data_IF_437308174077
#
_entry.id   IF_437308174077
#
_cell.length_a   1.000
_cell.length_b   1.000
_cell.length_c   1.000
_cell.angle_alpha   90.00
_cell.angle_beta   90.00
_cell.angle_gamma   90.00
#
_symmetry.space_group_name_H-M   'P 1'
#
loop_
_entity.id
_entity.type
_entity.pdbx_description
1 polymer ?
#
# COMPACT_ATOMS: atom_id res chain seq x y z
N UNK A 1 5.20 64.33 -7.56
CA UNK A 1 5.81 63.74 -6.63
C UNK A 1 5.14 62.73 -5.24
N UNK A 2 5.10 61.93 -5.62
CA UNK A 2 4.24 61.01 -4.38
C UNK A 2 4.92 61.03 -3.16
N UNK A 3 4.07 61.97 -2.21
CA UNK A 3 4.78 62.14 -0.48
C UNK A 3 5.07 60.78 -0.15
N UNK A 4 6.48 61.38 0.65
CA UNK A 4 7.20 60.20 1.04
C UNK A 4 6.04 58.92 1.93
N UNK A 5 5.49 60.00 2.89
CA UNK A 5 4.48 59.03 3.74
C UNK A 5 3.53 57.71 3.47
N UNK A 6 2.96 58.55 1.72
CA UNK A 6 1.90 57.24 0.78
C UNK A 6 3.25 55.86 0.88
N UNK A 7 4.21 56.50 0.14
CA UNK A 7 5.63 55.12 -0.45
C UNK A 7 5.32 54.36 0.80
N UNK A 8 5.81 55.25 2.37
CA UNK A 8 6.17 54.29 3.38
C UNK A 8 4.23 53.57 3.87
N UNK A 9 3.70 53.68 3.42
CA UNK A 9 2.51 53.36 3.55
C UNK A 9 2.18 51.98 2.82
N UNK A 10 2.30 52.34 1.48
CA UNK A 10 2.34 51.04 0.70
C UNK A 10 3.37 50.00 0.36
N UNK A 11 4.66 50.33 1.37
CA UNK A 11 5.38 49.77 1.91
C UNK A 11 5.17 48.70 2.58
N UNK A 12 4.34 49.30 3.67
CA UNK A 12 4.09 48.36 4.96
C UNK A 12 3.14 47.63 4.48
N UNK A 13 2.03 47.86 3.88
CA UNK A 13 0.80 47.08 3.06
C UNK A 13 1.17 45.90 2.25
N UNK A 14 2.33 45.97 1.45
CA UNK A 14 3.07 45.38 0.84
C UNK A 14 3.49 44.00 1.80
N UNK A 15 4.38 44.91 2.29
CA UNK A 15 5.08 43.81 3.57
C UNK A 15 3.87 42.94 4.29
N UNK A 16 2.85 43.00 5.00
CA UNK A 16 2.17 42.81 5.48
C UNK A 16 1.22 41.62 4.34
N UNK A 17 1.12 42.03 3.11
CA UNK A 17 0.42 40.68 2.51
C UNK A 17 1.06 39.90 2.22
N UNK A 18 3.28 40.39 1.61
CA UNK A 18 3.65 39.03 1.56
C UNK A 18 3.77 38.26 3.11
N UNK A 19 3.86 38.91 3.85
CA UNK A 19 3.77 37.90 5.17
C UNK A 19 2.81 37.23 4.88
N UNK A 20 1.42 37.51 4.92
CA UNK A 20 0.07 36.71 5.05
C UNK A 20 0.32 35.54 4.00
N UNK A 21 0.97 35.68 2.86
CA UNK A 21 0.81 34.64 1.67
C UNK A 21 1.87 34.05 2.05
N UNK A 22 2.77 34.12 2.49
CA UNK A 22 4.13 33.46 3.42
C UNK A 22 3.56 32.29 4.32
N UNK A 23 2.71 32.90 5.25
CA UNK A 23 2.02 32.40 6.06
C UNK A 23 1.05 31.37 5.47
N UNK A 24 0.14 31.76 4.62
CA UNK A 24 -1.02 30.82 4.29
C UNK A 24 -0.21 29.95 3.11
N UNK A 25 1.37 29.84 2.93
CA UNK A 25 1.78 29.38 1.83
C UNK A 25 2.61 27.98 2.86
N UNK A 26 3.31 28.55 3.67
CA UNK A 26 3.58 27.79 4.94
C UNK A 26 2.59 26.59 5.69
N UNK A 27 1.43 27.49 5.99
CA UNK A 27 0.19 27.05 6.94
C UNK A 27 -0.14 25.69 5.66
N UNK A 28 -0.66 25.71 4.55
CA UNK A 28 -1.18 25.40 3.62
C UNK A 28 0.19 23.90 2.57
N UNK A 29 1.48 24.26 3.03
CA UNK A 29 2.50 23.31 2.76
C UNK A 29 2.03 22.54 4.41
N UNK A 30 2.21 22.94 5.36
CA UNK A 30 2.36 22.12 6.80
C UNK A 30 1.03 21.32 6.58
N UNK A 31 0.25 21.64 6.40
CA UNK A 31 -1.45 21.12 6.62
C UNK A 31 -1.47 20.09 5.18
N UNK A 32 -0.86 20.42 3.99
CA UNK A 32 -0.87 19.41 2.89
C UNK A 32 0.68 18.02 3.78
N UNK A 33 1.65 18.63 4.41
CA UNK A 33 2.69 17.78 4.82
C UNK A 33 2.04 16.89 6.02
N UNK A 34 1.07 17.72 6.61
CA UNK A 34 0.62 16.45 7.82
C UNK A 34 -1.20 15.83 7.35
N UNK A 35 -1.74 15.71 5.91
CA UNK A 35 -2.72 15.27 5.56
C UNK A 35 -1.90 14.15 4.77
N UNK A 36 -0.71 14.25 3.85
CA UNK A 36 0.14 13.47 3.50
C UNK A 36 0.90 12.76 4.09
N UNK A 37 1.97 13.40 5.47
CA UNK A 37 2.60 12.45 6.43
C UNK A 37 2.10 11.22 7.25
N UNK A 38 0.78 11.35 6.76
CA UNK A 38 0.00 9.80 7.36
C UNK A 38 0.47 8.76 6.64
N UNK A 39 1.14 8.43 5.68
CA UNK A 39 1.04 7.83 4.81
C UNK A 39 1.89 6.30 4.96
N UNK A 40 2.79 6.45 5.35
CA UNK A 40 4.34 5.89 6.04
C UNK A 40 4.76 6.12 7.34
N UNK A 41 3.97 6.14 8.14
CA UNK A 41 4.36 5.94 9.72
C UNK A 41 5.38 4.33 9.36
N UNK A 42 6.86 5.26 9.27
CA UNK A 42 7.88 3.63 9.82
C UNK A 42 8.87 3.13 8.34
N UNK A 43 9.70 3.06 8.71
CA UNK A 43 10.88 2.27 7.92
C UNK A 43 10.53 0.65 7.37
N UNK A 44 10.13 0.11 6.80
CA UNK A 44 10.11 -0.96 6.01
C UNK A 44 11.28 -2.04 6.24
N UNK A 45 13.02 -1.52 6.15
CA UNK A 45 13.71 -2.23 6.72
C UNK A 45 13.52 -2.62 8.50
N UNK A 46 13.87 -1.22 9.10
CA UNK A 46 13.57 -1.98 10.34
C UNK A 46 11.94 -2.64 10.45
N UNK A 47 11.35 -2.70 10.06
CA UNK A 47 10.20 -3.84 10.20
C UNK A 47 10.68 -5.35 9.63
N UNK A 48 11.71 -5.16 8.44
CA UNK A 48 11.49 -6.61 7.90
C UNK A 48 12.74 -7.39 8.84
N UNK A 49 13.46 -6.22 9.81
CA UNK A 49 14.74 -6.72 10.56
C UNK A 49 13.29 -7.16 12.03
N UNK A 50 12.99 -6.65 12.53
CA UNK A 50 11.37 -6.97 13.58
C UNK A 50 11.06 -8.33 13.24
N UNK A 51 10.64 -8.12 11.83
CA UNK A 51 10.03 -9.28 11.31
C UNK A 51 10.79 -10.99 11.13
N UNK A 52 12.15 -10.91 10.59
CA UNK A 52 13.40 -12.14 10.08
C UNK A 52 14.13 -12.02 11.74
N UNK A 53 14.57 -11.26 12.68
CA UNK A 53 15.72 -11.51 12.89
C UNK A 53 14.95 -11.26 14.77
N UNK A 54 14.45 -10.18 15.19
CA UNK A 54 13.99 -9.36 16.26
C UNK A 54 12.73 -10.62 17.10
N UNK A 55 11.73 -10.46 16.48
CA UNK A 55 10.44 -10.17 16.94
C UNK A 55 10.01 -11.97 16.20
N UNK A 56 10.71 -12.53 15.76
CA UNK A 56 10.06 -14.41 15.50
C UNK A 56 9.40 -14.35 14.70
N UNK A 57 8.35 -13.25 13.97
CA UNK A 57 7.55 -13.28 13.31
C UNK A 57 7.84 -14.75 11.90
N UNK A 58 8.85 -14.20 11.63
CA UNK A 58 9.27 -15.20 10.43
C UNK A 58 9.77 -16.86 10.80
N UNK A 59 9.66 -17.35 12.32
CA UNK A 59 9.90 -18.39 12.69
C UNK A 59 8.65 -19.76 12.30
N UNK A 60 6.85 -18.66 12.33
CA UNK A 60 5.81 -19.49 11.58
C UNK A 60 5.62 -18.93 10.49
N UNK A 61 5.84 -17.87 9.91
CA UNK A 61 5.57 -17.05 8.81
C UNK A 61 6.59 -16.80 7.78
N UNK A 62 6.52 -17.02 6.30
CA UNK A 62 7.28 -16.61 5.36
C UNK A 62 6.61 -15.32 4.96
N UNK A 63 7.77 -14.54 3.98
CA UNK A 63 7.13 -13.69 3.36
C UNK A 63 7.90 -14.19 1.49
N UNK A 64 7.01 -13.92 0.86
CA UNK A 64 7.49 -14.34 -0.65
C UNK A 64 8.25 -15.15 -1.04
N UNK A 65 7.83 -16.64 -0.10
CA UNK A 65 8.15 -17.93 0.04
C UNK A 65 9.91 -17.81 1.12
N UNK A 66 10.05 -16.60 1.95
CA UNK A 66 11.35 -16.92 2.62
C UNK A 66 10.83 -16.56 4.23
N UNK A 67 11.39 -17.16 5.08
CA UNK A 67 10.95 -18.10 6.65
C UNK A 67 10.77 -18.97 6.25
N UNK A 68 9.75 -19.09 7.40
CA UNK A 68 9.36 -20.66 7.77
C UNK A 68 7.99 -20.82 7.06
N UNK A 69 7.35 -22.25 6.90
CA UNK A 69 6.36 -22.52 5.74
C UNK A 69 5.16 -23.32 7.16
N UNK A 70 5.38 -22.57 8.61
CA UNK A 70 4.19 -23.54 9.24
C UNK A 70 3.05 -22.66 9.07
N UNK A 71 2.91 -21.17 8.78
CA UNK A 71 1.86 -20.48 8.88
C UNK A 71 1.48 -19.96 7.75
N UNK A 72 0.46 -19.33 7.38
CA UNK A 72 0.54 -18.63 6.23
C UNK A 72 1.54 -17.53 4.95
N UNK A 73 2.05 -17.62 3.90
CA UNK A 73 2.78 -16.88 3.32
C UNK A 73 2.59 -15.59 3.73
N UNK A 74 2.96 -14.52 4.30
CA UNK A 74 2.42 -12.84 4.29
C UNK A 74 3.08 -12.11 3.47
N UNK A 75 3.66 -12.43 2.03
CA UNK A 75 3.80 -11.41 0.97
C UNK A 75 2.50 -11.85 -0.47
N UNK A 76 1.99 -12.74 0.38
CA UNK A 76 0.98 -12.81 -0.76
C UNK A 76 -0.80 -12.60 0.17
N UNK A 77 -1.61 -12.02 -0.49
CA UNK A 77 -3.29 -11.73 -0.20
C UNK A 77 -4.01 -12.38 -1.30
N UNK A 78 -4.95 -13.34 -0.58
CA UNK A 78 -6.07 -13.34 -1.21
C UNK A 78 -6.98 -12.52 -1.38
N UNK A 79 -7.12 -11.13 -1.02
CA UNK A 79 -8.19 -10.35 -1.17
C UNK A 79 -7.55 -9.56 -1.78
N UNK A 80 -8.23 -8.76 -3.24
CA UNK A 80 -7.64 -7.45 -4.25
C UNK A 80 -7.93 -6.15 -3.20
N UNK A 81 -8.43 -6.32 -1.98
CA UNK A 81 -8.26 -5.00 -1.04
C UNK A 81 -7.40 -5.39 0.28
N UNK A 82 -6.37 -5.26 -0.28
CA UNK A 82 -5.33 -4.85 0.86
C UNK A 82 -5.10 -3.71 1.34
N UNK A 83 -5.90 -3.14 1.91
CA UNK A 83 -5.59 -1.66 3.01
C UNK A 83 -5.25 -2.10 4.11
N UNK A 84 -4.83 -1.11 5.28
CA UNK A 84 -4.47 -1.14 6.59
C UNK A 84 -4.80 -1.70 7.46
N UNK A 85 -6.48 -1.51 7.37
CA UNK A 85 -7.36 -2.31 7.99
C UNK A 85 -7.73 -3.92 7.86
N UNK A 86 -7.26 -4.64 6.39
CA UNK A 86 -7.16 -5.79 6.24
C UNK A 86 -5.87 -6.36 7.05
N UNK A 87 -4.84 -5.66 7.33
CA UNK A 87 -3.84 -6.33 7.80
C UNK A 87 -4.55 -6.00 9.44
N UNK A 88 -4.69 -4.93 10.09
CA UNK A 88 -5.91 -5.35 11.70
C UNK A 88 -6.43 -6.25 11.53
N UNK A 89 -7.31 -6.59 10.64
CA UNK A 89 -8.43 -7.20 10.94
C UNK A 89 -7.77 -9.09 10.75
N UNK A 90 -6.97 -9.31 10.00
CA UNK A 90 -6.34 -10.35 10.15
C UNK A 90 -5.82 -10.99 10.90
N UNK A 91 -5.03 -9.82 11.57
CA UNK A 91 -4.22 -10.07 12.68
C UNK A 91 -4.89 -10.31 13.97
N UNK A 92 -5.96 -9.55 14.20
CA UNK A 92 -6.67 -9.68 15.08
C UNK A 92 -7.72 -10.99 15.07
N UNK A 93 -8.40 -11.41 14.45
CA UNK A 93 -9.42 -13.11 13.46
C UNK A 93 -8.18 -14.14 13.82
N UNK A 94 -6.75 -13.76 12.95
CA UNK A 94 -5.58 -15.09 13.66
C UNK A 94 -5.12 -15.00 14.79
N UNK A 95 -5.27 -14.41 15.88
CA UNK A 95 -4.36 -13.48 17.09
C UNK A 95 -4.46 -15.20 17.97
N UNK A 96 -5.80 -15.69 17.95
CA UNK A 96 -5.48 -17.32 19.17
C UNK A 96 -5.16 -17.87 18.91
N UNK A 97 -5.31 -17.67 17.85
CA UNK A 97 -4.58 -19.71 17.37
C UNK A 97 -2.89 -19.07 16.89
N UNK A 98 -2.47 -17.95 16.79
CA UNK A 98 -1.06 -17.54 16.98
C UNK A 98 -0.55 -17.54 18.66
N UNK A 99 -1.54 -17.16 19.64
CA UNK A 99 -0.95 -16.93 20.49
C UNK A 99 -0.81 -18.79 21.57
N UNK A 100 -1.94 -19.23 21.00
CA UNK A 100 -1.88 -20.81 21.60
C UNK A 100 -0.59 -21.67 20.82
N UNK A 101 -0.33 -21.48 19.27
CA UNK A 101 1.03 -22.01 19.04
C UNK A 101 2.26 -21.27 19.58
N UNK A 102 2.00 -20.06 20.13
CA UNK A 102 3.63 -19.35 20.28
C UNK A 102 3.37 -20.18 21.96
N UNK A 103 2.28 -20.41 22.86
CA UNK A 103 2.46 -20.77 24.30
C UNK A 103 2.84 -22.35 23.85
N UNK A 104 2.31 -23.04 23.06
CA UNK A 104 2.93 -24.42 22.85
C UNK A 104 4.01 -24.73 22.28
N UNK A 105 5.34 -23.94 21.27
CA UNK A 105 6.31 -23.96 20.86
C UNK A 105 7.49 -22.74 22.10
N UNK A 106 6.60 -22.38 23.27
CA UNK A 106 6.97 -21.13 24.21
C UNK A 106 8.28 -20.64 23.79
N UNK A 107 8.01 -19.58 22.76
CA UNK A 107 8.40 -18.41 21.91
C UNK A 107 7.40 -17.55 22.87
N UNK A 108 8.51 -16.72 23.17
CA UNK A 108 7.71 -15.22 23.85
C UNK A 108 7.31 -14.45 23.17
N UNK A 109 6.41 -13.91 23.94
CA UNK A 109 5.08 -12.56 23.24
C UNK A 109 6.27 -11.64 23.18
N UNK A 110 5.96 -11.12 22.15
CA UNK A 110 6.99 -9.77 21.28
C UNK A 110 6.29 -8.84 22.04
N UNK A 111 7.02 -8.13 23.21
CA UNK A 111 6.03 -6.26 23.01
C UNK A 111 6.68 -5.60 22.19
N UNK A 112 6.08 -5.59 21.20
CA UNK A 112 5.52 -4.12 20.25
C UNK A 112 4.79 -2.84 20.46
N UNK A 113 5.85 -1.98 20.86
CA UNK A 113 5.30 -1.12 20.86
C UNK A 113 4.85 0.04 19.42
N UNK A 114 4.15 0.99 19.38
CA UNK A 114 3.57 1.90 18.37
C UNK A 114 4.81 1.74 17.27
N UNK A 115 5.55 2.47 17.95
CA UNK A 115 6.97 2.41 16.73
C UNK A 115 7.43 0.68 15.81
N UNK A 116 7.17 0.05 16.92
CA UNK A 116 7.79 -1.37 16.36
C UNK A 116 6.72 -1.85 15.62
N UNK A 117 5.08 -1.93 15.78
CA UNK A 117 4.32 -2.05 15.08
C UNK A 117 4.11 -0.69 13.57
N UNK A 118 4.56 0.10 13.78
CA UNK A 118 4.59 1.06 12.50
C UNK A 118 5.06 0.41 12.02
N UNK A 119 6.67 0.27 12.24
CA UNK A 119 7.87 -0.45 11.39
C UNK A 119 7.22 -1.88 10.42
N UNK A 120 6.82 -2.64 11.33
CA UNK A 120 6.19 -3.86 11.04
C UNK A 120 4.89 -4.10 9.93
N UNK A 121 4.21 -2.82 9.95
CA UNK A 121 2.93 -2.66 9.39
C UNK A 121 3.94 -1.56 7.84
N UNK A 122 4.73 -1.03 7.89
CA UNK A 122 5.38 -0.09 6.87
C UNK A 122 5.75 -1.76 6.08
N UNK A 123 6.62 -2.68 6.67
CA UNK A 123 7.38 -3.94 5.74
C UNK A 123 6.23 -4.74 5.58
N UNK A 124 5.32 -4.74 6.18
CA UNK A 124 4.23 -6.18 5.38
C UNK A 124 3.16 -5.56 4.72
N UNK A 125 2.99 -4.48 4.97
CA UNK A 125 2.16 -3.36 3.64
C UNK A 125 2.60 -3.56 2.23
N UNK A 126 4.53 -2.90 2.44
CA UNK A 126 5.42 -3.17 1.35
C UNK A 126 5.53 -4.18 0.62
N UNK A 127 5.54 -5.42 1.58
CA UNK A 127 6.18 -6.92 1.17
C UNK A 127 4.30 -7.34 0.53
N UNK A 128 3.30 -7.38 1.02
CA UNK A 128 2.10 -7.94 0.46
C UNK A 128 1.55 -6.81 -0.54
N UNK A 129 2.31 -5.84 -1.08
CA UNK A 129 2.04 -5.09 -2.24
C UNK A 129 1.39 -6.21 -3.55
N UNK A 130 0.59 -6.45 -3.07
CA UNK A 130 -0.66 -7.13 -4.17
C UNK A 130 -0.25 -7.97 -5.18
N UNK A 131 0.35 -9.01 -5.12
CA UNK A 131 0.53 -9.76 -6.13
C UNK A 131 -0.04 -11.36 -5.71
N UNK A 132 -1.20 -11.39 -6.45
CA UNK A 132 -1.27 -13.01 -6.63
C UNK A 132 0.01 -13.94 -7.17
N UNK A 133 -0.30 -15.13 -6.92
CA UNK A 133 0.65 -16.53 -7.06
C UNK A 133 0.92 -16.61 -8.50
N UNK A 134 1.17 -16.42 -9.43
CA UNK A 134 1.56 -16.96 -10.49
C UNK A 134 2.22 -18.17 -10.81
N UNK A 135 1.35 -18.88 -12.05
CA UNK A 135 1.31 -19.95 -11.86
C UNK A 135 3.34 -20.28 -13.31
N UNK A 136 3.98 -20.60 -12.94
CA UNK A 136 4.98 -21.31 -13.49
C UNK A 136 5.19 -21.85 -14.74
N UNK A 137 4.38 -23.15 -14.85
CA UNK A 137 3.83 -24.10 -16.25
C UNK A 137 3.21 -22.83 -17.09
N UNK A 138 2.27 -22.55 -16.54
CA UNK A 138 0.88 -21.24 -17.52
C UNK A 138 2.35 -20.43 -17.88
N UNK A 139 2.85 -20.10 -16.84
CA UNK A 139 4.04 -18.61 -17.40
C UNK A 139 4.78 -19.18 -18.52
N UNK A 140 5.62 -20.28 -19.01
CA UNK A 140 6.23 -21.05 -19.89
C UNK A 140 5.72 -20.98 -21.10
N UNK A 141 4.34 -21.81 -20.62
CA UNK A 141 3.35 -21.93 -22.02
C UNK A 141 3.05 -20.01 -22.79
N UNK A 142 2.47 -19.08 -22.08
CA UNK A 142 2.85 -17.78 -22.39
C UNK A 142 3.70 -17.33 -22.68
N UNK A 143 4.91 -17.67 -22.55
CA UNK A 143 6.31 -16.77 -23.13
C UNK A 143 6.24 -17.64 -24.44
N UNK A 144 5.80 -18.84 -24.63
CA UNK A 144 5.74 -19.54 -26.08
C UNK A 144 4.51 -18.11 -26.85
N UNK A 145 3.59 -18.91 -26.44
CA UNK A 145 2.30 -18.57 -27.03
C UNK A 145 2.37 -16.94 -27.25
N UNK A 146 2.69 -16.35 -26.79
CA UNK A 146 2.71 -14.58 -26.95
C UNK A 146 3.88 -14.26 -28.01
N UNK A 147 4.98 -15.33 -27.91
CA UNK A 147 6.09 -15.11 -28.83
C UNK A 147 7.15 -14.49 -28.56
N UNK A 148 7.27 -14.40 -26.77
CA UNK A 148 8.65 -13.36 -26.52
C UNK A 148 9.80 -14.29 -26.69
N UNK A 149 9.66 -15.84 -26.89
CA UNK A 149 10.63 -16.59 -27.15
C UNK A 149 11.21 -16.38 -28.59
N UNK A 150 10.38 -15.96 -29.57
CA UNK A 150 11.16 -15.59 -30.71
C UNK A 150 11.92 -14.28 -30.48
N UNK A 151 12.40 -13.70 -29.83
CA UNK A 151 13.42 -12.62 -29.20
C UNK A 151 14.49 -12.56 -28.45
N UNK A 152 13.79 -12.92 -26.99
CA UNK A 152 14.54 -13.66 -25.88
C UNK A 152 14.33 -14.92 -25.76
N UNK A 153 15.98 -14.75 -25.29
CA UNK A 153 16.14 -16.45 -24.51
C UNK A 153 15.88 -16.56 -22.96
N UNK A 154 15.79 -17.55 -22.38
CA UNK A 154 15.68 -18.01 -21.44
C UNK A 154 16.61 -19.37 -20.65
N UNK A 155 17.53 -19.08 -20.29
CA UNK A 155 18.90 -19.52 -19.87
C UNK A 155 19.45 -20.20 -21.20
N UNK A 156 19.33 -19.21 -22.33
CA UNK A 156 20.15 -19.65 -23.52
C UNK A 156 19.43 -20.32 -24.57
N UNK A 157 18.04 -20.47 -24.23
CA UNK A 157 17.06 -21.17 -25.00
C UNK A 157 15.95 -20.25 -25.60
N UNK A 158 15.85 -19.58 -26.99
CA UNK A 158 15.23 -18.76 -28.08
C UNK A 158 15.86 -18.19 -28.50
N UNK A 159 15.50 -16.41 -28.86
CA UNK A 159 16.11 -15.63 -29.91
C UNK A 159 17.38 -14.57 -28.82
N UNK A 160 17.87 -14.24 -30.19
CA UNK A 160 18.79 -13.51 -29.74
C UNK A 160 18.91 -11.88 -29.82
N UNK A 161 17.65 -11.10 -29.98
CA UNK A 161 17.72 -10.42 -30.35
C UNK A 161 17.06 -9.34 -29.56
N UNK A 162 16.51 -10.19 -28.30
CA UNK A 162 16.32 -9.28 -26.79
C UNK A 162 17.42 -10.15 -26.09
N UNK A 163 17.72 -9.55 -24.58
CA UNK A 163 18.50 -10.04 -23.81
C UNK A 163 17.95 -11.48 -23.61
N UNK A 164 18.73 -12.51 -22.55
CA UNK A 164 18.54 -13.40 -21.90
C UNK A 164 17.97 -13.39 -20.70
N UNK A 165 16.83 -13.08 -20.66
CA UNK A 165 16.18 -12.96 -19.30
C UNK A 165 16.36 -13.75 -18.09
N UNK A 166 16.95 -14.95 -18.25
CA UNK A 166 17.61 -15.66 -17.04
C UNK A 166 18.77 -14.72 -16.21
N UNK A 167 19.62 -14.30 -17.10
CA UNK A 167 21.26 -13.48 -16.60
C UNK A 167 20.94 -11.66 -16.60
N UNK A 168 19.59 -11.46 -16.95
CA UNK A 168 19.11 -10.10 -16.06
C UNK A 168 18.73 -9.95 -14.19
N UNK A 169 19.69 -9.20 -13.58
CA UNK A 169 19.64 -9.12 -12.24
C UNK A 169 18.55 -8.15 -11.85
N UNK A 170 17.68 -8.49 -11.11
CA UNK A 170 16.66 -7.87 -10.45
C UNK A 170 15.40 -7.75 -10.95
N UNK A 171 15.05 -8.05 -12.00
CA UNK A 171 13.74 -8.17 -12.60
C UNK A 171 12.83 -9.14 -12.01
N UNK A 172 13.30 -9.75 -10.93
CA UNK A 172 12.64 -11.21 -10.66
C UNK A 172 11.56 -10.36 -9.48
N UNK A 173 11.58 -9.20 -9.03
CA UNK A 173 10.37 -8.51 -8.09
C UNK A 173 9.26 -7.69 -9.15
N UNK A 174 8.19 -7.57 -8.20
CA UNK A 174 7.58 -6.87 -9.19
C UNK A 174 7.66 -5.24 -9.58
N UNK A 175 8.22 -4.52 -8.96
CA UNK A 175 8.55 -3.52 -9.29
C UNK A 175 9.46 -3.43 -10.04
N UNK A 176 10.54 -3.88 -9.91
CA UNK A 176 11.52 -3.31 -10.91
C UNK A 176 11.71 -4.36 -12.40
N UNK A 177 10.74 -5.35 -12.42
CA UNK A 177 9.99 -6.18 -13.44
C UNK A 177 8.95 -5.35 -14.01
N UNK A 178 8.23 -4.46 -13.77
CA UNK A 178 7.05 -3.32 -14.20
C UNK A 178 7.92 -2.51 -14.75
N UNK A 179 9.04 -1.44 -13.76
CA UNK A 179 9.93 -0.97 -14.28
C UNK A 179 10.65 -1.10 -15.52
N UNK A 180 11.09 -2.61 -15.63
CA UNK A 180 12.20 -2.64 -16.69
C UNK A 180 10.98 -2.93 -17.90
N UNK A 181 9.92 -3.87 -17.65
CA UNK A 181 8.97 -3.63 -18.86
C UNK A 181 8.94 -2.07 -19.06
N UNK A 182 8.04 -1.31 -18.58
CA UNK A 182 8.00 0.04 -18.55
C UNK A 182 9.19 0.48 -20.05
N UNK A 183 10.29 0.24 -19.10
CA UNK A 183 11.43 1.08 -19.71
C UNK A 183 11.72 0.85 -21.09
N UNK A 184 11.41 -0.66 -21.03
CA UNK A 184 11.53 -2.16 -22.57
C UNK A 184 10.44 -1.99 -23.51
N UNK A 185 9.40 -0.94 -23.06
CA UNK A 185 8.59 -1.08 -24.31
C UNK A 185 8.63 -0.31 -25.38
N UNK A 186 9.52 0.79 -25.74
CA UNK A 186 9.84 1.43 -26.83
C UNK A 186 10.57 0.27 -27.75
N UNK A 187 11.54 -0.31 -27.36
CA UNK A 187 12.65 -1.81 -27.78
C UNK A 187 11.27 -2.20 -28.35
N UNK A 188 10.60 -3.16 -27.77
CA UNK A 188 9.55 -4.08 -28.18
C UNK A 188 8.80 -3.71 -29.23
N UNK A 189 8.53 -2.31 -29.11
CA UNK A 189 7.63 -1.86 -30.23
C UNK A 189 7.99 -1.45 -31.49
N UNK A 190 9.17 -1.10 -31.54
CA UNK A 190 10.10 -0.95 -32.95
C UNK A 190 10.43 -2.54 -33.32
N UNK A 191 10.94 -3.09 -32.20
CA UNK A 191 10.77 -4.72 -32.42
C UNK A 191 9.47 -5.38 -32.92
N UNK A 192 8.66 -5.64 -32.65
CA UNK A 192 7.47 -6.19 -33.64
C UNK A 192 6.78 -5.53 -34.27
N UNK A 193 6.97 -4.12 -34.38
CA UNK A 193 6.34 -3.63 -35.98
C UNK A 193 7.42 -4.01 -37.19
N UNK A 194 8.95 -4.09 -36.83
CA UNK A 194 9.58 -3.88 -38.06
C UNK A 194 9.44 -6.07 -38.44
N UNK A 195 8.78 -6.44 -37.36
CA UNK A 195 9.08 -8.13 -37.48
C UNK A 195 7.73 -9.00 -38.11
N UNK A 196 6.53 -7.62 -38.30
CA UNK A 196 4.90 -7.67 -38.64
C UNK A 196 4.54 -8.03 -37.47
N UNK A 197 4.91 -8.56 -35.90
CA UNK A 197 4.33 -9.05 -35.18
C UNK A 197 3.18 -8.57 -34.09
N UNK A 198 2.32 -9.07 -33.82
CA UNK A 198 1.31 -8.12 -32.48
C UNK A 198 1.87 -8.17 -31.43
N UNK A 199 1.57 -6.65 -31.12
CA UNK A 199 1.70 -6.21 -29.66
C UNK A 199 1.16 -7.46 -28.47
N UNK A 200 1.60 -8.12 -27.89
CA UNK A 200 1.74 -9.10 -26.76
C UNK A 200 0.77 -8.26 -25.60
N UNK A 201 -0.88 -8.88 -25.67
CA UNK A 201 -1.66 -8.29 -24.78
C UNK A 201 -1.99 -8.87 -23.66
N UNK A 202 -1.91 -9.44 -22.04
CA UNK A 202 -2.21 -9.83 -20.63
C UNK A 202 -3.55 -9.39 -20.14
N UNK A 203 -3.94 -10.42 -19.87
CA UNK A 203 -5.31 -10.49 -19.77
C UNK A 203 -5.26 -11.07 -18.02
N UNK A 204 -6.17 -10.63 -17.14
CA UNK A 204 -6.43 -11.79 -15.64
C UNK A 204 -4.94 -11.68 -15.15
N UNK A 205 -4.81 -12.94 -14.68
CA UNK A 205 -3.72 -13.06 -14.09
C UNK A 205 -2.18 -13.90 -15.12
N UNK A 206 -2.53 -13.82 -16.41
CA UNK A 206 -1.35 -14.08 -17.43
C UNK A 206 0.20 -13.08 -17.07
N UNK A 207 0.04 -11.96 -16.33
CA UNK A 207 1.36 -11.06 -16.14
C UNK A 207 1.93 -11.77 -15.04
N UNK A 208 1.28 -12.53 -14.06
CA UNK A 208 1.36 -13.02 -12.53
C UNK A 208 2.17 -14.33 -13.15
N UNK A 209 1.36 -15.34 -13.95
CA UNK A 209 2.09 -16.57 -14.43
C UNK A 209 3.31 -15.89 -15.24
N UNK A 210 3.70 -15.33 -16.11
CA UNK A 210 4.66 -14.71 -16.91
C UNK A 210 5.74 -14.74 -15.86
N UNK A 211 5.69 -13.40 -14.67
CA UNK A 211 6.50 -12.96 -13.97
C UNK A 211 6.75 -14.26 -12.96
N UNK A 212 6.02 -15.55 -12.69
CA UNK A 212 6.24 -16.51 -11.62
C UNK A 212 7.40 -17.54 -12.35
N UNK A 213 7.28 -17.45 -14.09
CA UNK A 213 8.28 -17.84 -14.97
C UNK A 213 9.41 -17.66 -14.69
N UNK A 214 9.55 -16.39 -15.37
CA UNK A 214 11.40 -15.81 -14.93
C UNK A 214 11.21 -15.92 -13.64
N UNK A 215 10.48 -15.03 -12.67
CA UNK A 215 11.57 -15.86 -11.72
C UNK A 215 11.83 -17.30 -11.16
N UNK A 216 11.52 -18.15 -11.45
CA UNK A 216 11.98 -19.38 -11.58
C UNK A 216 13.22 -19.38 -12.10
N UNK A 217 13.37 -18.95 -13.04
CA UNK A 217 14.58 -19.21 -14.60
C UNK A 217 15.63 -18.28 -13.63
N UNK A 218 15.63 -17.18 -13.62
CA UNK A 218 16.60 -16.28 -12.77
C UNK A 218 17.22 -16.67 -11.74
N UNK A 219 18.47 -16.63 -11.46
CA UNK A 219 19.77 -16.17 -10.51
C UNK A 219 19.74 -15.23 -9.48
N UNK A 220 19.49 -14.82 -8.61
CA UNK A 220 19.68 -14.03 -7.55
C UNK A 220 19.29 -14.05 -6.17
N UNK A 221 20.22 -12.90 -5.33
CA UNK A 221 19.40 -12.80 -4.07
C UNK A 221 17.68 -11.95 -4.54
N UNK A 222 16.54 -11.96 -4.17
CA UNK A 222 15.81 -11.11 -4.03
C UNK A 222 16.00 -9.85 -3.40
N UNK A 223 16.18 -8.87 -3.84
CA UNK A 223 16.04 -7.47 -2.96
C UNK A 223 14.85 -6.83 -3.25
N UNK A 224 13.33 -7.03 -2.59
CA UNK A 224 12.51 -5.85 -2.73
C UNK A 224 13.21 -5.06 -1.67
N UNK A 225 13.86 -5.15 -0.41
CA UNK A 225 13.75 -4.23 0.46
C UNK A 225 14.87 -2.92 -0.40
N UNK A 226 15.68 -3.36 -1.37
CA UNK A 226 16.31 -2.01 -1.53
C UNK A 226 15.89 -0.87 -2.63
N UNK A 227 14.22 -1.20 -2.50
CA UNK A 227 13.42 -0.39 -3.43
C UNK A 227 12.44 0.13 -2.12
N UNK A 228 13.38 0.54 -1.24
CA UNK A 228 12.45 0.67 0.14
C UNK A 228 12.92 1.96 1.13
N UNK A 229 11.82 2.72 2.31
CA UNK A 229 10.94 2.92 1.98
C UNK A 229 10.69 4.10 0.36
N UNK A 230 9.60 3.33 -0.38
CA UNK A 230 9.29 4.58 -1.05
C UNK A 230 7.99 5.70 -0.53
N UNK A 231 8.00 6.58 -1.33
CA UNK A 231 7.54 7.79 -0.56
C UNK A 231 6.79 8.10 -1.69
N UNK A 232 4.87 8.36 -1.28
CA UNK A 232 4.13 9.07 -2.16
C UNK A 232 4.05 10.45 -2.75
N UNK A 233 4.86 10.90 -1.76
CA UNK A 233 5.22 12.66 -1.69
C UNK A 233 6.08 12.83 -2.78
N UNK A 234 7.09 12.01 -2.84
CA UNK A 234 8.18 11.61 -4.30
C UNK A 234 7.32 11.27 -5.26
N UNK A 235 6.35 10.36 -5.02
CA UNK A 235 5.52 9.81 -6.14
C UNK A 235 4.58 10.92 -7.48
N UNK A 236 4.07 11.90 -5.91
CA UNK A 236 3.05 12.67 -6.70
C UNK A 236 4.16 13.72 -7.71
N UNK A 237 5.27 13.89 -7.18
CA UNK A 237 6.13 15.03 -7.60
C UNK A 237 6.99 14.37 -9.61
N UNK A 238 7.02 12.77 -8.88
CA UNK A 238 7.35 11.81 -10.27
C UNK A 238 5.74 12.30 -11.11
N UNK A 239 4.92 11.70 -10.60
CA UNK A 239 3.81 12.37 -11.70
C UNK A 239 3.53 13.15 -12.01
N UNK A 240 3.90 14.30 -11.98
CA UNK A 240 3.63 15.54 -12.15
C UNK A 240 4.96 15.96 -13.61
N UNK A 241 6.33 15.32 -12.31
CA UNK A 241 7.39 15.54 -13.58
C UNK A 241 7.71 15.24 -14.77
N UNK A 242 7.09 13.98 -14.75
CA UNK A 242 7.19 12.72 -16.15
C UNK A 242 5.95 12.80 -16.70
N UNK A 243 5.09 13.98 -16.56
CA UNK A 243 3.68 14.35 -17.40
C UNK A 243 2.94 13.37 -17.35
N UNK A 244 2.87 12.36 -16.44
CA UNK A 244 1.49 11.32 -16.12
C UNK A 244 0.08 12.46 -16.19
N UNK A 245 0.03 13.70 -15.20
CA UNK A 245 -0.83 14.65 -14.89
C UNK A 245 -1.45 15.37 -15.83
N UNK A 246 -0.91 15.22 -17.11
CA UNK A 246 -1.31 15.98 -17.82
C UNK A 246 -2.19 15.15 -18.88
N UNK A 247 -2.56 13.62 -18.88
CA UNK A 247 -3.32 12.78 -19.69
C UNK A 247 -4.35 12.23 -18.29
N UNK A 248 -3.50 11.83 -17.70
CA UNK A 248 -4.64 10.99 -16.35
C UNK A 248 -5.01 12.49 -14.96
N UNK A 249 -6.31 12.28 -15.37
CA UNK A 249 -6.77 13.24 -13.62
C UNK A 249 -6.04 12.29 -12.77
N UNK A 250 -6.56 13.15 -11.31
CA UNK A 250 -6.35 12.81 -9.86
C UNK A 250 -7.40 13.77 -9.64
N UNK A 251 -8.89 12.66 -8.97
CA UNK A 251 -10.13 13.30 -8.45
C UNK A 251 -10.52 14.60 -9.12
N UNK A 252 -10.62 14.68 -10.69
CA UNK A 252 -11.14 15.58 -11.19
C UNK A 252 -10.10 16.29 -12.10
N UNK A 253 -8.85 16.48 -11.37
CA UNK A 253 -7.78 17.29 -11.53
C UNK A 253 -7.09 16.60 -12.20
N UNK A 254 -6.36 17.12 -13.44
CA UNK A 254 -5.24 17.20 -14.79
C UNK A 254 -5.93 17.19 -15.62
N UNK A 255 -5.35 16.01 -16.99
CA UNK A 255 -5.87 15.85 -18.08
C UNK A 255 -6.89 14.69 -17.94
N UNK A 256 -7.92 14.61 -19.21
CA UNK A 256 -8.92 13.99 -19.35
C UNK A 256 -8.80 13.06 -20.94
N UNK A 257 -7.63 12.90 -20.85
CA UNK A 257 -7.41 12.15 -22.36
C UNK A 257 -7.14 10.35 -21.57
N UNK A 258 -6.51 10.08 -20.34
CA UNK A 258 -6.84 9.04 -19.86
C UNK A 258 -7.72 9.13 -18.95
N UNK A 259 -7.63 8.24 -18.52
CA UNK A 259 -8.86 7.72 -17.05
C UNK A 259 -8.27 8.47 -15.90
N UNK A 260 -9.45 9.38 -15.22
CA UNK A 260 -9.35 9.52 -14.09
C UNK A 260 -8.52 8.49 -12.67
N UNK A 261 -7.27 8.55 -12.54
CA UNK A 261 -6.90 7.51 -11.25
C UNK A 261 -7.03 7.55 -10.08
N UNK A 262 -7.17 8.61 -9.55
CA UNK A 262 -8.24 9.14 -8.27
C UNK A 262 -9.52 8.37 -7.56
N UNK A 263 -9.83 8.28 -9.10
CA UNK A 263 -11.55 7.91 -8.87
C UNK A 263 -11.77 6.73 -8.81
N UNK A 264 -12.78 5.91 -7.89
CA UNK A 264 -13.61 4.65 -6.75
C UNK A 264 -13.34 3.38 -8.37
N UNK A 265 -13.91 3.72 -9.42
CA UNK A 265 -14.20 2.79 -10.35
C UNK A 265 -13.10 1.78 -11.05
N UNK A 266 -11.95 1.16 -10.00
CA UNK A 266 -11.07 0.18 -10.49
C UNK A 266 -10.85 -0.70 -9.13
N UNK A 267 -10.56 -1.92 -9.22
CA UNK A 267 -10.56 -2.69 -7.89
C UNK A 267 -9.28 -2.71 -7.87
N UNK A 268 -8.59 -2.48 -6.41
CA UNK A 268 -6.73 -2.16 -6.46
C UNK A 268 -6.18 -3.18 -7.40
N UNK A 269 -5.52 -3.14 -8.60
CA UNK A 269 -5.01 -3.54 -9.19
C UNK A 269 -3.60 -4.25 -8.62
N UNK A 270 -2.90 -5.28 -8.60
CA UNK A 270 -1.89 -5.93 -8.60
C UNK A 270 -0.85 -5.09 -9.00
N UNK A 271 0.60 -5.11 -8.07
CA UNK A 271 1.96 -4.84 -8.61
C UNK A 271 1.82 -5.18 -10.24
N UNK A 272 1.85 -6.32 -10.32
CA UNK A 272 2.15 -7.47 -11.41
C UNK A 272 0.57 -7.46 -13.05
N UNK A 273 -0.60 -6.74 -11.78
CA UNK A 273 -1.62 -6.70 -13.11
C UNK A 273 -1.71 -4.83 -13.30
N UNK A 274 -1.17 -4.22 -12.50
CA UNK A 274 -0.57 -2.77 -13.08
C UNK A 274 0.33 -3.22 -14.21
N UNK A 275 1.39 -3.83 -14.22
CA UNK A 275 2.60 -3.81 -15.16
C UNK A 275 1.67 -4.71 -16.50
N UNK A 276 0.92 -5.32 -15.96
CA UNK A 276 0.19 -5.84 -17.32
C UNK A 276 -0.58 -4.71 -18.15
N UNK A 277 -1.27 -3.80 -16.84
CA UNK A 277 -2.42 -3.05 -18.11
C UNK A 277 -1.64 -1.91 -18.79
N UNK A 278 -0.41 -1.15 -18.07
CA UNK A 278 0.63 -0.33 -18.57
C UNK A 278 1.25 -1.06 -19.44
N UNK A 279 1.75 -2.14 -19.76
CA UNK A 279 2.09 -2.66 -20.87
C UNK A 279 0.80 -2.88 -22.18
N UNK A 280 -0.29 -3.03 -21.92
CA UNK A 280 -0.94 -3.04 -22.79
C UNK A 280 -1.63 -1.88 -22.84
N UNK A 281 -1.50 -0.84 -22.62
CA UNK A 281 -1.96 0.61 -22.50
C UNK A 281 -0.75 1.42 -23.42
N UNK A 282 0.49 0.52 -23.27
CA UNK A 282 1.66 1.46 -23.64
C UNK A 282 1.70 2.06 -24.91
N UNK A 283 1.47 0.90 -26.13
CA UNK A 283 0.93 1.57 -27.72
C UNK A 283 0.21 2.65 -27.90
N UNK A 284 -0.84 2.72 -26.92
CA UNK A 284 -1.78 3.73 -27.11
C UNK A 284 -1.30 5.22 -26.26
N UNK A 285 -0.79 5.24 -24.86
CA UNK A 285 -0.12 6.17 -24.06
C UNK A 285 0.66 6.95 -25.05
N UNK A 286 1.69 5.90 -25.95
CA UNK A 286 2.56 6.64 -26.69
C UNK A 286 2.23 7.25 -27.97
N UNK A 287 1.65 6.73 -28.57
CA UNK A 287 0.62 7.80 -29.70
C UNK A 287 0.31 8.95 -29.22
N UNK A 288 -0.47 8.99 -28.21
CA UNK A 288 -0.72 9.87 -27.80
C UNK A 288 0.32 11.24 -26.98
N UNK A 289 1.39 10.11 -26.28
CA UNK A 289 2.14 10.99 -25.89
C UNK A 289 3.10 12.13 -27.45
N UNK A 290 3.08 11.04 -28.44
CA UNK A 290 3.63 11.30 -29.60
C UNK A 290 3.26 12.48 -30.25
N UNK A 291 1.92 13.02 -30.59
CA UNK A 291 0.66 13.38 -30.99
C UNK A 291 0.63 14.71 -30.29
N UNK A 292 1.37 14.89 -28.96
CA UNK A 292 1.43 16.13 -27.96
C UNK A 292 2.77 16.48 -27.69
N UNK A 293 3.76 15.51 -28.28
CA UNK A 293 5.38 16.07 -27.95
C UNK A 293 5.83 15.85 -26.71
N UNK A 294 5.15 14.81 -25.59
CA UNK A 294 5.34 14.59 -24.63
C UNK A 294 6.40 13.39 -24.84
N UNK A 295 7.80 13.85 -24.06
CA UNK A 295 8.50 12.73 -23.90
C UNK A 295 8.18 11.66 -23.02
N UNK A 296 8.75 10.09 -23.87
CA UNK A 296 8.53 8.60 -23.22
C UNK A 296 9.18 9.09 -21.77
N UNK A 297 8.88 8.81 -20.62
CA UNK A 297 9.34 8.77 -19.19
C UNK A 297 9.80 7.75 -18.80
N UNK A 298 11.26 7.58 -18.80
CA UNK A 298 12.11 6.54 -18.04
C UNK A 298 11.90 6.64 -16.52
N UNK A 299 11.88 5.51 -15.80
CA UNK A 299 11.96 5.08 -14.04
C UNK A 299 13.47 4.42 -13.89
N UNK A 300 14.23 5.01 -13.35
CA UNK A 300 15.76 4.75 -12.74
C UNK A 300 15.50 5.20 -11.13
N UNK A 301 16.32 3.99 -10.49
CA UNK A 301 16.41 3.75 -8.82
C UNK A 301 15.35 3.43 -8.10
N UNK A 302 14.99 4.05 -7.30
CA UNK A 302 13.43 3.87 -6.62
C UNK A 302 11.75 4.80 -6.60
N UNK A 303 12.08 5.32 -8.26
CA UNK A 303 11.19 6.31 -9.19
C UNK A 303 10.23 5.77 -8.63
N UNK A 304 10.37 4.75 -9.73
CA UNK A 304 8.75 3.57 -10.45
C UNK A 304 8.55 3.27 -8.32
N UNK A 305 9.08 2.67 -7.60
CA UNK A 305 8.58 2.51 -6.02
C UNK A 305 7.52 3.88 -5.53
N UNK A 306 7.96 4.82 -5.71
CA UNK A 306 7.52 6.25 -5.41
C UNK A 306 6.35 6.63 -6.25
N UNK A 307 6.20 6.61 -7.43
CA UNK A 307 5.07 6.37 -7.92
C UNK A 307 4.34 4.87 -7.75
N UNK A 308 4.47 4.15 -7.30
CA UNK A 308 3.89 3.04 -7.27
C UNK A 308 3.01 3.52 -5.30
N UNK A 309 3.66 3.97 -4.84
CA UNK A 309 3.42 4.38 -3.14
C UNK A 309 2.66 5.58 -3.57
N UNK A 310 2.34 6.68 -4.53
CA UNK A 310 1.53 7.50 -4.92
C UNK A 310 0.38 7.39 -5.33
N UNK A 311 0.41 5.95 -6.12
CA UNK A 311 -1.12 5.60 -6.83
C UNK A 311 -1.88 4.84 -5.45
N UNK A 312 -1.34 3.66 -5.12
CA UNK A 312 -1.70 3.05 -4.10
C UNK A 312 -2.22 4.43 -3.02
N UNK A 313 -2.13 5.44 -2.53
CA UNK A 313 -2.23 6.05 -1.58
C UNK A 313 -3.79 7.01 -1.96
N UNK A 314 -4.07 7.03 -3.32
CA UNK A 314 -5.27 7.39 -4.14
C UNK A 314 -6.32 6.59 -3.51
N UNK A 315 -5.99 5.75 -3.37
CA UNK A 315 -7.52 4.43 -2.58
C UNK A 315 -7.46 4.22 -1.38
N UNK A 316 -6.70 4.82 -0.67
CA UNK A 316 -6.71 4.50 0.99
C UNK A 316 -7.58 5.08 1.92
N UNK A 317 -8.77 6.09 0.94
CA UNK A 317 -9.68 6.91 1.78
C UNK A 317 -10.87 6.07 0.98
N UNK A 318 -11.69 5.12 1.64
CA UNK A 318 -13.01 5.05 1.14
C UNK A 318 -13.38 3.51 1.51
N UNK A 319 -14.52 3.50 1.67
CA UNK A 319 -15.45 4.29 2.08
C UNK A 319 -14.95 5.11 3.36
N UNK A 320 -15.47 6.62 3.36
CA UNK A 320 -15.13 7.46 4.74
C UNK A 320 -15.82 6.71 6.17
N UNK A 321 -15.00 6.30 6.88
CA UNK A 321 -15.15 5.84 8.22
C UNK A 321 -16.23 6.63 8.91
N UNK A 322 -17.51 5.79 9.30
CA UNK A 322 -18.74 6.41 9.83
C UNK A 322 -18.48 6.00 11.56
N UNK A 323 -18.20 7.28 12.22
CA UNK A 323 -18.85 7.07 13.97
C UNK A 323 -20.06 6.01 14.21
N UNK A 324 -21.00 6.27 13.44
CA UNK A 324 -22.26 5.76 13.72
C UNK A 324 -22.16 4.32 13.49
N UNK A 325 -21.82 3.50 12.66
CA UNK A 325 -21.16 2.28 12.00
C UNK A 325 -20.19 1.51 13.01
N UNK A 326 -19.55 2.51 13.36
CA UNK A 326 -18.37 2.16 13.98
C UNK A 326 -19.03 1.65 15.56
N UNK A 327 -20.00 2.63 15.83
CA UNK A 327 -20.43 1.99 17.44
C UNK A 327 -21.04 1.16 17.21
N UNK A 328 -21.68 0.94 15.65
CA UNK A 328 -22.65 -0.20 15.75
C UNK A 328 -21.97 -1.50 15.82
N UNK A 329 -20.69 -1.68 15.20
CA UNK A 329 -19.90 -2.29 14.84
C UNK A 329 -18.68 -3.18 16.53
N UNK A 330 -19.03 -1.76 16.95
CA UNK A 330 -18.38 -1.92 18.25
C UNK A 330 -18.77 -2.64 19.59
N UNK A 331 -20.49 -2.74 19.15
CA UNK A 331 -21.33 -2.86 20.27
C UNK A 331 -21.53 -4.98 19.32
N UNK A 332 -21.86 -4.89 18.34
CA UNK A 332 -22.26 -6.21 17.50
C UNK A 332 -21.01 -7.12 17.78
N UNK A 333 -19.80 -6.82 17.71
CA UNK A 333 -18.63 -7.63 17.97
C UNK A 333 -18.40 -7.58 19.22
N UNK A 334 -19.13 -7.17 20.16
CA UNK A 334 -19.20 -7.64 21.57
C UNK A 334 -17.90 -6.56 22.42
N UNK A 335 -17.39 -6.00 21.70
CA UNK A 335 -16.60 -4.93 22.47
C UNK A 335 -17.38 -3.98 23.54
N UNK A 336 -18.40 -3.66 23.38
CA UNK A 336 -18.83 -3.02 24.52
C UNK A 336 -19.12 -3.34 25.67
N UNK A 337 -19.76 -5.10 25.63
CA UNK A 337 -19.64 -5.62 26.88
C UNK A 337 -18.56 -5.58 27.72
N UNK A 338 -17.22 -5.22 27.64
CA UNK A 338 -16.68 -4.68 28.60
C UNK A 338 -16.44 -3.50 28.72
N UNK A 339 -15.98 -2.64 27.00
CA UNK A 339 -15.46 -1.42 27.59
C UNK A 339 -16.83 -0.11 27.41
N UNK A 340 -17.96 -0.97 27.56
CA UNK A 340 -19.21 0.20 27.89
C UNK A 340 -19.64 0.89 25.97
N UNK A 341 -20.90 0.93 25.91
CA UNK A 341 -21.69 1.10 24.69
C UNK A 341 -20.88 2.07 24.30
N UNK A 342 -20.58 3.14 25.03
CA UNK A 342 -19.86 4.67 24.37
C UNK A 342 -18.39 4.29 24.44
N UNK A 343 -17.56 3.11 24.61
CA UNK A 343 -16.60 3.15 25.24
C UNK A 343 -16.07 3.72 26.14
N UNK A 344 -16.84 4.27 27.19
CA UNK A 344 -16.69 4.76 28.11
C UNK A 344 -16.10 4.24 29.34
N UNK A 345 -15.61 2.73 29.21
CA UNK A 345 -15.28 1.82 30.06
C UNK A 345 -16.09 1.44 31.22
N UNK A 346 -16.16 -0.03 31.73
CA UNK A 346 -16.68 -0.55 32.99
C UNK A 346 -15.45 -1.22 33.43
N UNK A 347 -16.03 -1.88 35.06
CA UNK A 347 -15.43 -2.86 36.16
C UNK A 347 -14.60 -3.90 34.73
N UNK A 348 -15.20 -3.92 33.64
CA UNK A 348 -14.60 -5.04 32.66
C UNK A 348 -13.61 -4.97 32.10
N UNK A 349 -13.82 -3.51 31.34
CA UNK A 349 -12.75 -3.04 30.87
C UNK A 349 -12.63 -1.52 30.81
N UNK A 350 -10.83 -0.76 30.35
CA UNK A 350 -10.55 0.61 30.30
C UNK A 350 -11.71 1.15 29.09
N UNK A 351 -11.76 2.68 29.70
CA UNK A 351 -12.32 3.55 28.96
C UNK A 351 -11.51 4.06 27.53
N UNK A 352 -11.90 3.77 26.02
CA UNK A 352 -10.98 3.98 25.23
C UNK A 352 -11.34 5.32 24.28
N UNK A 353 -12.37 5.70 24.67
CA UNK A 353 -12.44 7.13 24.30
C UNK A 353 -12.19 8.37 25.56
N UNK A 354 -11.30 9.42 24.13
CA UNK A 354 -11.02 10.54 24.91
C UNK A 354 -9.46 10.97 25.63
N UNK A 355 -8.65 10.15 25.30
CA UNK A 355 -7.49 10.13 26.10
C UNK A 355 -6.73 10.52 24.77
N UNK A 356 -6.38 9.80 23.87
CA UNK A 356 -5.44 10.02 22.37
C UNK A 356 -6.28 9.55 21.09
N UNK A 357 -6.07 10.57 20.39
CA UNK A 357 -6.03 10.10 18.69
C UNK A 357 -5.82 8.80 18.45
N UNK A 358 -7.11 7.91 18.30
CA UNK A 358 -6.64 6.60 17.86
C UNK A 358 -6.76 6.54 15.84
N UNK A 359 -5.79 5.41 15.93
CA UNK A 359 -5.57 5.43 14.19
C UNK A 359 -5.58 3.25 13.79
N UNK A 360 -5.58 2.78 12.64
CA UNK A 360 -5.16 2.09 12.31
C UNK A 360 -3.89 1.01 13.27
N UNK A 361 -3.01 2.01 13.15
CA UNK A 361 -1.90 1.04 14.03
C UNK A 361 -1.75 1.15 15.45
N UNK A 362 -2.29 2.38 16.28
CA UNK A 362 -2.48 2.50 17.68
C UNK A 362 -3.46 1.57 18.57
N UNK A 363 -4.44 1.07 17.15
CA UNK A 363 -5.70 0.20 17.37
C UNK A 363 -4.78 -1.56 17.19
N UNK A 364 -3.84 -1.47 16.21
CA UNK A 364 -3.33 -2.76 16.01
C UNK A 364 -2.05 -2.73 17.58
N UNK A 365 -1.70 -2.26 17.62
CA UNK A 365 -0.50 -2.42 19.30
C UNK A 365 -1.37 -2.41 19.97
N UNK A 366 -2.54 -2.15 20.73
CA UNK A 366 -3.09 -2.39 21.80
C UNK A 366 -3.86 -3.43 22.14
N UNK A 367 -4.34 -4.15 20.32
CA UNK A 367 -5.21 -5.28 20.61
C UNK A 367 -3.97 -6.02 20.42
N UNK A 368 -2.67 -6.05 19.91
CA UNK A 368 -1.37 -6.76 20.55
C UNK A 368 -1.34 -7.08 21.78
N UNK A 369 -0.67 -5.70 22.40
CA UNK A 369 -0.36 -5.56 23.98
C UNK A 369 -1.32 -6.11 24.70
N UNK A 370 -2.47 -5.85 24.78
CA UNK A 370 -3.92 -6.27 25.29
C UNK A 370 -4.19 -8.16 25.00
N UNK A 371 -4.51 -8.21 24.17
CA UNK A 371 -4.86 -9.42 23.43
C UNK A 371 -4.73 -10.55 23.97
N UNK A 372 -3.89 -11.23 24.91
CA UNK A 372 -3.70 -12.46 25.51
C UNK A 372 -4.75 -12.27 26.88
N UNK A 373 -4.64 -10.91 26.99
CA UNK A 373 -5.34 -10.86 28.15
C UNK A 373 -7.11 -10.73 28.09
N UNK A 374 -7.36 -10.14 27.04
CA UNK A 374 -8.28 -10.26 26.47
C UNK A 374 -9.06 -11.39 26.25
N UNK A 375 -8.37 -12.31 26.06
CA UNK A 375 -8.62 -13.65 24.95
C UNK A 375 -8.52 -14.97 26.60
N UNK A 376 -7.60 -14.70 27.28
CA UNK A 376 -8.20 -15.46 28.52
C UNK A 376 -9.45 -15.20 29.48
N UNK A 377 -9.32 -13.84 29.31
CA UNK A 377 -10.85 -13.05 30.27
C UNK A 377 -12.26 -14.11 29.40
N UNK A 378 -12.10 -13.62 27.86
CA UNK A 378 -13.24 -14.05 26.91
C UNK A 378 -13.19 -15.71 27.33
N UNK A 379 -12.42 -16.45 27.26
CA UNK A 379 -12.28 -17.81 27.91
C UNK A 379 -13.22 -18.07 29.38
N UNK A 380 -12.49 -17.36 30.13
CA UNK A 380 -13.24 -17.35 31.69
C UNK A 380 -14.86 -16.88 31.40
N UNK A 381 -15.00 -16.18 30.46
CA UNK A 381 -16.78 -15.84 30.52
C UNK A 381 -17.75 -16.72 29.60
N UNK A 382 -17.16 -17.45 28.88
CA UNK A 382 -17.47 -18.70 27.85
C UNK A 382 -18.12 -17.76 26.82
N UNK A 383 -16.86 -16.83 26.31
CA UNK A 383 -17.43 -15.59 25.31
C UNK A 383 -16.50 -16.38 24.04
N UNK A 384 -17.31 -16.30 22.59
CA UNK A 384 -16.41 -16.44 21.52
C UNK A 384 -15.26 -15.21 21.47
N UNK A 385 -14.37 -15.63 21.02
CA UNK A 385 -13.37 -14.36 20.52
C UNK A 385 -14.36 -14.18 19.39
N UNK A 386 -14.21 -12.49 19.38
CA UNK A 386 -14.80 -11.55 18.32
C UNK A 386 -13.72 -11.42 16.78
N UNK A 387 -14.88 -11.41 15.61
CA UNK A 387 -14.08 -11.02 14.44
C UNK A 387 -14.31 -10.33 14.13
N UNK A 388 -13.43 -9.27 13.18
CA UNK A 388 -13.58 -8.02 12.44
C UNK A 388 -13.40 -8.20 10.98
N UNK A 389 -14.30 -7.53 9.87
CA UNK A 389 -14.69 -7.36 8.70
C UNK A 389 -13.62 -6.11 8.20
N UNK A 390 -12.96 -5.73 7.31
CA UNK A 390 -11.72 -4.88 6.35
C UNK A 390 -12.54 -3.61 7.02
N UNK A 391 -13.69 -3.94 6.81
CA UNK A 391 -14.42 -2.29 6.86
C UNK A 391 -14.74 -1.95 8.33
N UNK A 392 -14.92 -2.72 9.21
CA UNK A 392 -14.89 -2.77 10.70
C UNK A 392 -14.07 -1.87 11.18
N UNK A 393 -12.76 -2.22 10.59
CA UNK A 393 -11.51 -0.96 11.87
C UNK A 393 -11.73 0.40 11.61
N UNK A 394 -11.83 0.60 10.03
CA UNK A 394 -11.96 2.21 10.21
C UNK A 394 -13.20 2.48 10.63
N UNK A 395 -14.48 2.12 10.51
CA UNK A 395 -15.75 2.17 11.30
C UNK A 395 -15.39 2.79 12.80
N UNK A 396 -14.29 1.39 13.65
CA UNK A 396 -13.99 1.53 14.78
C UNK A 396 -13.22 2.78 15.55
N UNK A 397 -11.87 2.89 14.21
CA UNK A 397 -11.31 4.19 14.72
C UNK A 397 -11.89 5.39 14.38
N UNK A 398 -12.89 5.48 13.49
CA UNK A 398 -13.97 6.59 13.74
C UNK A 398 -14.92 6.79 15.02
N UNK A 399 -15.15 5.42 15.34
CA UNK A 399 -16.07 6.00 16.77
C UNK A 399 -15.39 6.39 17.78
N UNK A 400 -14.40 5.95 18.01
CA UNK A 400 -13.17 6.30 18.70
C UNK A 400 -12.40 7.26 19.03
N UNK A 401 -12.47 8.02 18.03
CA UNK A 401 -12.25 9.12 18.12
C UNK A 401 -13.37 10.37 17.82
N UNK A 402 -14.35 9.93 17.69
CA UNK A 402 -15.89 10.96 17.80
C UNK A 402 -15.70 11.31 19.54
N UNK A 403 -15.77 12.66 19.05
CA UNK A 403 -16.65 13.22 20.65
C UNK A 403 -17.29 12.84 21.53
N UNK A 404 -17.61 11.79 22.34
CA UNK A 404 -18.54 11.57 23.52
C UNK A 404 -19.73 12.33 23.07
N UNK A 405 -20.92 11.89 22.91
CA UNK A 405 -21.99 12.29 23.35
C UNK A 405 -22.17 12.66 24.83
N UNK A 406 -22.22 14.08 24.85
CA UNK A 406 -22.86 14.36 26.30
C UNK A 406 -24.50 14.41 26.53
N UNK A 407 -23.88 12.91 27.81
CA UNK A 407 -25.53 12.58 28.13
C UNK A 407 -26.53 13.58 27.97
N UNK A 408 -27.59 13.22 27.53
CA UNK A 408 -29.24 13.91 27.78
C UNK A 408 -29.38 13.57 29.05
N UNK A 409 -29.07 14.78 29.69
CA UNK A 409 -29.58 14.70 31.56
C UNK A 409 -31.16 14.32 30.77
N UNK A 410 -31.77 13.47 31.13
CA UNK A 410 -33.13 13.59 31.32
C UNK A 410 -33.53 14.29 32.36
N UNK A 411 -33.98 15.64 32.69
CA UNK A 411 -34.72 16.31 33.52
C UNK A 411 -35.77 15.51 33.84
N UNK A 412 -35.94 14.66 35.34
CA UNK A 412 -37.33 14.69 35.64
C UNK A 412 -38.64 14.99 35.16
#
# INVERSE_FOLDING_TARGET
>A
MIPKRQIAFWLVAAFGATSLLTAALIWQRRNDQQRWSIFMVGDPHAGAHLFFEKDGCAHCHSVNGVGAKLAPDLGFSQSQQAGMNQIVSAMWNHAPRMWERMQTEKIAYPDLRNEDMTHLFAFLYTSRYLDERGDQDNGERLFQKKGCARCHAMRGGGGGVGPDLAALEGVDTPIRWTQAMWNHAPAMEKGTRSRQMPWPVFEGREMNDLLAYVRANCGGQRRETELLPASPDRGRKIFQDKSCIECHAVEGKGGHVGPDLGTRRQSPLSIVQFAGLMWNHSPEMWRASEARSIPRPTFEGREFADLLAYLASLSYFDPAPSSAMGQTTFAERGCAGCHGSQAEGTGGGPALRGKDRVTSITLATALWQHGPKMYKRTRELGQPWPTLNEGDVGDVVAFLNAPPERGRKTTP
#
